data_IF_345337435574
#
_entry.id   IF_345337435574
#
_cell.length_a   1.000
_cell.length_b   1.000
_cell.length_c   1.000
_cell.angle_alpha   90.00
_cell.angle_beta   90.00
_cell.angle_gamma   90.00
#
_symmetry.space_group_name_H-M   'P 1'
#
loop_
_entity.id
_entity.type
_entity.pdbx_description
1 polymer ?
#
# COMPACT_ATOMS: atom_id res chain seq x y z
N UNK A 1 -24.53 34.15 20.26
CA UNK A 1 -23.53 33.34 20.86
C UNK A 1 -23.34 31.77 20.11
N UNK A 2 -24.75 31.00 20.56
CA UNK A 2 -24.00 29.62 19.89
C UNK A 2 -23.76 29.30 18.55
N UNK A 3 -24.47 30.38 17.40
CA UNK A 3 -24.21 29.97 16.03
C UNK A 3 -22.39 30.68 15.34
N UNK A 4 -22.16 31.87 16.69
CA UNK A 4 -20.84 31.71 16.01
C UNK A 4 -19.72 31.13 16.87
N UNK A 5 -20.45 30.64 18.30
CA UNK A 5 -19.26 29.49 18.52
C UNK A 5 -19.44 27.76 17.27
N UNK A 6 -20.65 27.78 16.69
CA UNK A 6 -20.38 26.48 16.30
C UNK A 6 -19.87 27.03 14.97
N UNK A 7 -19.90 27.94 14.37
CA UNK A 7 -18.97 28.35 13.00
C UNK A 7 -17.57 28.61 13.33
N UNK A 8 -17.09 28.85 14.39
CA UNK A 8 -16.05 28.69 15.24
C UNK A 8 -15.29 27.83 15.21
N UNK A 9 -16.35 26.63 15.90
CA UNK A 9 -15.41 25.20 15.56
C UNK A 9 -15.50 24.57 14.40
N UNK A 10 -16.63 24.62 13.81
CA UNK A 10 -16.52 24.52 12.05
C UNK A 10 -15.62 24.83 11.42
N UNK A 11 -15.05 25.96 11.51
CA UNK A 11 -13.84 26.69 10.57
C UNK A 11 -12.57 25.85 10.98
N UNK A 12 -12.55 25.59 12.39
CA UNK A 12 -11.20 25.20 13.51
C UNK A 12 -11.13 23.64 12.71
N UNK A 13 -12.29 23.07 12.20
CA UNK A 13 -12.49 21.55 12.17
C UNK A 13 -11.89 21.47 10.13
N UNK A 14 -12.32 22.64 9.60
CA UNK A 14 -12.50 22.47 8.13
C UNK A 14 -10.78 22.49 8.50
N UNK A 15 -10.08 23.55 8.60
CA UNK A 15 -8.44 24.08 9.18
C UNK A 15 -7.97 22.92 9.14
N UNK A 16 -8.07 22.25 10.36
CA UNK A 16 -7.53 20.83 11.25
C UNK A 16 -7.68 19.37 9.91
N UNK A 17 -8.24 19.51 9.00
CA UNK A 17 -8.63 18.35 7.75
C UNK A 17 -7.81 18.90 7.02
N UNK A 18 -7.47 20.34 6.31
CA UNK A 18 -6.79 20.48 5.20
C UNK A 18 -5.13 20.79 5.79
N UNK A 19 -5.25 20.35 6.70
CA UNK A 19 -3.64 20.59 7.33
C UNK A 19 -3.06 19.16 7.23
N UNK A 20 -4.18 18.50 7.96
CA UNK A 20 -3.70 16.49 8.05
C UNK A 20 -3.62 16.08 6.22
N UNK A 21 -4.87 16.55 5.73
CA UNK A 21 -4.70 16.23 3.93
C UNK A 21 -3.53 16.59 3.39
N UNK A 22 -2.62 18.22 3.84
CA UNK A 22 -1.87 17.86 3.36
C UNK A 22 -0.90 17.75 3.28
N UNK A 23 -0.21 17.14 4.92
CA UNK A 23 0.67 16.36 5.63
C UNK A 23 0.55 15.19 4.77
N UNK A 24 -0.79 14.37 4.26
CA UNK A 24 -0.67 13.00 3.63
C UNK A 24 -0.16 13.18 2.40
N UNK A 25 -0.24 14.39 1.52
CA UNK A 25 0.00 14.83 0.03
C UNK A 25 1.85 15.04 0.07
N UNK A 26 2.19 15.13 1.09
CA UNK A 26 3.81 15.70 0.76
C UNK A 26 4.61 14.76 1.33
N UNK A 27 3.99 14.07 1.94
CA UNK A 27 4.61 12.36 2.67
C UNK A 27 4.43 11.03 1.37
N UNK A 28 3.24 11.50 0.82
CA UNK A 28 3.18 10.14 -0.56
C UNK A 28 4.85 9.80 -1.23
N UNK A 29 5.03 10.97 -1.45
CA UNK A 29 6.55 10.99 -2.33
C UNK A 29 7.73 9.94 -1.54
N UNK A 30 7.63 10.47 0.00
CA UNK A 30 8.56 9.34 0.68
C UNK A 30 8.50 8.15 1.15
N UNK A 31 7.07 7.85 0.38
CA UNK A 31 6.33 6.39 0.86
C UNK A 31 7.13 5.49 -0.50
N UNK A 32 7.25 6.28 -1.70
CA UNK A 32 7.98 5.43 -2.75
C UNK A 32 9.49 4.69 -2.75
N UNK A 33 9.30 3.59 -2.47
CA UNK A 33 10.62 2.77 -2.38
C UNK A 33 10.94 1.95 -3.62
N UNK A 34 11.93 2.50 -4.17
CA UNK A 34 12.62 1.09 -5.16
C UNK A 34 13.53 0.66 -4.84
N UNK A 35 13.56 -1.03 -5.56
CA UNK A 35 14.85 -1.92 -4.99
C UNK A 35 15.64 -1.92 -6.43
N UNK A 36 16.15 -1.58 -6.66
CA UNK A 36 17.01 -2.29 -8.08
C UNK A 36 17.54 -3.78 -8.46
N UNK A 37 16.32 -3.76 -8.84
CA UNK A 37 16.37 -5.71 -9.07
C UNK A 37 16.75 -6.15 -10.69
N UNK A 38 16.93 -7.05 -11.00
CA UNK A 38 16.78 -7.21 -12.51
C UNK A 38 15.47 -8.20 -12.63
N UNK A 39 15.40 -8.70 -13.79
CA UNK A 39 14.17 -9.31 -14.18
C UNK A 39 14.81 -10.50 -15.23
N UNK A 40 14.46 -11.37 -15.85
CA UNK A 40 14.81 -12.06 -17.41
C UNK A 40 13.84 -12.04 -18.05
N UNK A 41 14.06 -11.31 -19.42
CA UNK A 41 13.28 -10.75 -20.83
C UNK A 41 13.01 -12.19 -21.45
N UNK A 42 11.70 -12.89 -21.52
CA UNK A 42 11.44 -14.12 -22.60
C UNK A 42 10.18 -13.75 -22.92
N UNK A 43 9.69 -14.66 -23.70
CA UNK A 43 8.24 -14.75 -23.79
C UNK A 43 7.60 -15.65 -22.90
N UNK A 44 5.80 -15.63 -22.48
CA UNK A 44 5.51 -15.42 -21.38
C UNK A 44 5.37 -17.33 -21.23
N UNK A 45 5.96 -18.44 -22.41
CA UNK A 45 5.94 -19.66 -22.19
C UNK A 45 7.19 -20.01 -21.47
N UNK A 46 7.97 -19.39 -21.72
CA UNK A 46 9.53 -19.67 -20.86
C UNK A 46 9.62 -18.64 -19.48
N UNK A 47 8.73 -17.71 -19.63
CA UNK A 47 8.75 -17.57 -17.76
C UNK A 47 8.02 -18.22 -17.47
N UNK A 48 7.26 -18.52 -17.29
CA UNK A 48 5.98 -19.66 -16.72
C UNK A 48 7.10 -21.40 -16.90
N UNK A 49 8.09 -21.52 -17.25
CA UNK A 49 8.88 -22.30 -17.27
C UNK A 49 9.85 -22.15 -16.37
N UNK A 50 10.61 -21.00 -16.83
CA UNK A 50 11.92 -20.86 -15.67
C UNK A 50 11.17 -20.46 -14.04
N UNK A 51 10.10 -19.62 -14.19
CA UNK A 51 9.74 -19.31 -12.69
C UNK A 51 9.24 -21.08 -11.57
N UNK A 52 9.51 -22.18 -12.43
CA UNK A 52 9.48 -23.45 -11.81
C UNK A 52 10.77 -24.05 -11.81
N UNK A 53 11.90 -23.52 -12.41
CA UNK A 53 12.79 -24.32 -12.88
C UNK A 53 13.90 -24.09 -11.47
N UNK A 54 14.36 -25.21 -11.00
CA UNK A 54 14.61 -25.18 -9.32
C UNK A 54 16.32 -24.27 -9.18
N UNK A 55 16.64 -23.71 -10.11
CA UNK A 55 17.40 -22.85 -10.07
C UNK A 55 17.49 -21.83 -10.22
N UNK A 56 16.38 -21.41 -10.78
CA UNK A 56 15.28 -19.84 -10.80
C UNK A 56 14.04 -19.67 -9.89
N UNK A 57 13.34 -20.76 -9.37
CA UNK A 57 12.45 -20.31 -8.70
C UNK A 57 13.10 -19.57 -7.42
N UNK A 58 13.96 -20.14 -7.08
CA UNK A 58 14.22 -19.45 -5.71
C UNK A 58 14.83 -18.11 -5.63
N UNK A 59 15.24 -17.46 -7.05
CA UNK A 59 15.87 -16.31 -6.91
C UNK A 59 14.71 -15.59 -7.83
N UNK A 60 13.41 -16.02 -7.79
CA UNK A 60 11.82 -15.41 -7.83
C UNK A 60 11.25 -14.22 -7.01
N UNK A 61 11.47 -12.88 -7.35
CA UNK A 61 10.96 -12.12 -6.71
C UNK A 61 9.62 -12.15 -6.36
N UNK A 62 9.13 -12.59 -5.25
CA UNK A 62 7.55 -12.43 -4.68
C UNK A 62 7.18 -11.81 -3.61
N UNK A 63 6.10 -10.90 -4.25
CA UNK A 63 5.42 -10.41 -3.18
C UNK A 63 4.09 -10.44 -2.89
N UNK A 64 3.16 -10.06 -2.20
CA UNK A 64 1.33 -10.36 -1.51
C UNK A 64 0.82 -9.65 -3.07
N UNK A 65 1.40 -8.54 -3.40
CA UNK A 65 0.85 -7.24 -3.98
C UNK A 65 1.38 -7.21 -5.53
N UNK A 66 2.73 -7.67 -5.64
CA UNK A 66 2.87 -7.54 -6.67
C UNK A 66 3.32 -8.71 -7.59
N UNK A 67 2.91 -9.00 -8.99
CA UNK A 67 3.14 -10.01 -10.13
C UNK A 67 4.57 -10.22 -10.17
N UNK A 68 4.96 -11.51 -10.16
CA UNK A 68 6.46 -12.10 -11.04
C UNK A 68 6.82 -11.99 -11.91
N UNK A 69 5.70 -12.10 -13.04
CA UNK A 69 5.70 -12.26 -14.16
C UNK A 69 4.74 -10.74 -14.52
N UNK A 70 5.94 -9.86 -15.46
CA UNK A 70 5.37 -8.49 -15.53
C UNK A 70 5.78 -8.65 -17.06
N UNK A 71 4.92 -7.08 -17.67
CA UNK A 71 4.66 -6.79 -18.87
C UNK A 71 6.28 -6.20 -19.45
N UNK A 72 6.66 -6.57 -21.06
CA UNK A 72 7.84 -6.30 -21.42
C UNK A 72 7.74 -4.34 -21.28
N UNK A 73 9.28 -3.96 -20.49
CA UNK A 73 8.97 -2.37 -20.07
C UNK A 73 8.99 -1.95 -21.68
N UNK A 74 9.72 -2.88 -22.62
CA UNK A 74 10.15 -2.06 -24.07
C UNK A 74 8.93 -2.32 -24.64
N UNK A 75 7.22 -2.61 -24.17
CA UNK A 75 6.33 -2.48 -25.18
C UNK A 75 6.25 -3.64 -26.24
N UNK A 76 7.12 -4.76 -26.01
CA UNK A 76 6.89 -6.03 -26.62
C UNK A 76 5.88 -6.59 -26.13
N UNK A 77 4.57 -7.17 -27.19
CA UNK A 77 3.70 -7.60 -26.41
C UNK A 77 3.92 -8.98 -26.35
N UNK A 78 4.61 -9.41 -27.12
CA UNK A 78 5.18 -11.20 -27.45
C UNK A 78 6.36 -11.63 -26.35
N UNK A 79 6.70 -10.23 -25.08
CA UNK A 79 7.71 -10.77 -24.44
C UNK A 79 6.55 -10.54 -23.12
N UNK A 80 7.72 -11.04 -21.97
CA UNK A 80 7.23 -10.86 -20.23
C UNK A 80 8.84 -10.63 -19.53
N UNK A 81 8.49 -10.13 -18.39
CA UNK A 81 9.85 -9.78 -17.79
C UNK A 81 9.45 -10.85 -16.35
N UNK A 82 10.11 -12.01 -16.22
CA UNK A 82 10.36 -13.05 -15.02
C UNK A 82 10.98 -12.25 -13.90
N UNK A 83 10.61 -11.76 -12.57
CA UNK A 83 11.15 -10.63 -12.13
C UNK A 83 11.85 -11.54 -11.24
N UNK A 84 13.23 -11.28 -10.71
CA UNK A 84 14.71 -11.42 -9.69
C UNK A 84 14.54 -10.79 -8.63
N UNK A 85 14.94 -11.62 -7.07
CA UNK A 85 15.25 -10.62 -6.45
C UNK A 85 16.40 -10.53 -6.27
N UNK A 86 17.31 -10.82 -7.15
CA UNK A 86 18.86 -10.38 -7.33
C UNK A 86 18.68 -8.61 -7.52
N UNK A 87 20.02 -8.54 -6.89
CA UNK A 87 20.28 -6.88 -7.48
C UNK A 87 21.00 -6.90 -8.64
N UNK A 88 20.78 -5.53 -9.12
CA UNK A 88 21.33 -5.29 -10.54
C UNK A 88 23.06 -5.35 -10.46
N UNK A 89 23.25 -4.56 -9.34
CA UNK A 89 24.83 -4.46 -8.82
C UNK A 89 25.63 -5.94 -8.43
N UNK A 90 24.27 -6.76 -7.69
CA UNK A 90 25.06 -8.50 -7.35
C UNK A 90 24.96 -9.17 -8.80
N UNK A 91 26.52 -9.82 -8.26
CA UNK A 91 26.81 -10.99 -9.14
C UNK A 91 25.76 -12.19 -9.20
N UNK A 92 25.63 -12.78 -10.30
CA UNK A 92 24.45 -13.12 -10.65
C UNK A 92 25.10 -15.46 -10.40
N UNK A 93 24.52 -15.95 -9.84
CA UNK A 93 24.91 -17.38 -9.37
C UNK A 93 24.93 -18.27 -11.14
N UNK A 94 26.01 -18.86 -11.28
CA UNK A 94 26.12 -19.67 -12.49
C UNK A 94 25.42 -20.21 -12.91
N UNK A 95 24.60 -21.17 -11.98
CA UNK A 95 23.85 -21.93 -11.74
C UNK A 95 22.37 -21.40 -12.70
N UNK A 96 21.83 -20.18 -12.22
CA UNK A 96 21.10 -19.45 -13.12
C UNK A 96 21.13 -18.46 -14.21
N UNK A 97 22.40 -18.17 -14.55
CA UNK A 97 22.92 -18.06 -15.75
C UNK A 97 22.23 -19.18 -16.60
N UNK A 98 22.89 -20.29 -16.55
CA UNK A 98 23.16 -21.40 -17.27
C UNK A 98 21.46 -21.50 -17.24
N UNK A 99 20.65 -21.81 -16.64
CA UNK A 99 19.33 -21.92 -16.65
C UNK A 99 18.24 -20.75 -17.44
N UNK A 100 18.54 -19.88 -17.39
CA UNK A 100 18.20 -18.63 -18.33
C UNK A 100 18.94 -18.55 -19.43
N UNK A 101 20.07 -18.70 -19.81
CA UNK A 101 20.67 -18.75 -21.38
C UNK A 101 20.00 -20.48 -21.61
N UNK A 102 19.83 -21.54 -21.48
CA UNK A 102 19.46 -22.27 -22.17
C UNK A 102 17.54 -22.45 -22.20
N UNK A 103 17.28 -21.60 -21.77
CA UNK A 103 16.14 -21.23 -22.00
C UNK A 103 15.84 -19.98 -22.64
N UNK A 104 16.81 -19.30 -23.48
CA UNK A 104 16.97 -18.01 -24.41
C UNK A 104 16.81 -16.83 -24.16
N UNK A 105 16.20 -17.21 -22.20
CA UNK A 105 16.52 -15.19 -21.75
C UNK A 105 17.00 -14.47 -21.51
N UNK A 106 17.04 -13.59 -21.48
CA UNK A 106 17.86 -12.14 -21.62
C UNK A 106 18.08 -11.60 -19.82
N UNK A 107 18.94 -11.09 -19.85
CA UNK A 107 19.28 -10.47 -18.31
C UNK A 107 18.73 -9.10 -18.66
N UNK A 108 17.66 -8.60 -17.96
CA UNK A 108 17.60 -6.75 -18.01
C UNK A 108 17.73 -6.34 -16.28
N UNK A 109 17.70 -4.70 -16.30
CA UNK A 109 17.84 -4.23 -15.34
C UNK A 109 16.56 -4.02 -15.04
N UNK A 110 15.51 -4.83 -14.17
CA UNK A 110 14.00 -4.39 -13.99
C UNK A 110 13.63 -3.40 -12.70
N UNK A 111 13.54 -2.91 -12.28
CA UNK A 111 13.51 -2.18 -10.66
C UNK A 111 12.30 -2.56 -10.37
N UNK A 112 11.77 -2.93 -8.96
CA UNK A 112 10.68 -2.75 -8.17
C UNK A 112 10.42 -1.46 -7.66
N UNK A 113 9.32 -0.81 -8.09
CA UNK A 113 8.67 0.36 -6.99
C UNK A 113 7.69 0.19 -6.40
N UNK A 114 7.74 -0.07 -5.35
CA UNK A 114 6.62 0.13 -4.48
C UNK A 114 6.08 1.68 -3.88
N UNK A 115 5.64 2.24 -4.69
CA UNK A 115 4.32 3.69 -4.40
C UNK A 115 3.51 2.99 -3.94
N UNK A 116 2.30 4.74 -3.62
CA UNK A 116 1.38 4.81 -2.81
C UNK A 116 0.56 3.23 -3.21
N UNK A 117 -0.08 2.68 -4.06
CA UNK A 117 -0.46 1.38 -4.62
C UNK A 117 -0.57 0.09 -3.66
N UNK A 118 0.87 -0.16 -3.61
CA UNK A 118 1.56 -0.97 -3.02
C UNK A 118 1.12 -1.52 -1.66
N UNK A 119 1.37 0.04 -0.94
CA UNK A 119 0.94 -0.04 0.41
C UNK A 119 0.19 -0.15 0.98
N UNK A 120 -0.58 -1.10 2.31
CA UNK A 120 -1.71 -0.89 2.56
C UNK A 120 -2.01 -0.18 3.65
N UNK A 121 -3.07 0.00 3.89
CA UNK A 121 -3.74 0.94 4.97
C UNK A 121 -3.39 0.75 6.11
N UNK A 122 -2.39 0.06 6.66
CA UNK A 122 -1.89 -0.44 7.77
C UNK A 122 -0.32 0.56 8.12
N UNK A 123 0.34 0.05 6.84
CA UNK A 123 1.59 -0.11 6.69
C UNK A 123 1.92 1.86 6.23
N UNK A 124 0.93 2.60 5.73
CA UNK A 124 0.95 3.85 5.80
C UNK A 124 0.87 4.78 6.86
N UNK A 125 -0.34 4.32 7.32
CA UNK A 125 -0.85 4.62 8.79
C UNK A 125 0.80 4.41 10.15
N UNK A 126 1.33 3.55 10.16
CA UNK A 126 2.19 3.34 10.84
C UNK A 126 3.55 4.24 10.37
N UNK A 127 3.64 4.44 8.67
CA UNK A 127 4.78 5.66 8.56
C UNK A 127 4.31 6.86 8.75
N UNK A 128 3.10 7.36 9.02
CA UNK A 128 2.79 9.08 8.79
C UNK A 128 2.00 9.32 10.64
N UNK A 129 2.06 7.72 11.63
CA UNK A 129 1.80 8.49 12.47
C UNK A 129 2.97 8.82 13.65
N UNK A 130 3.25 9.56 14.73
CA UNK A 130 4.21 9.66 15.68
C UNK A 130 4.47 8.21 16.16
N UNK A 131 5.69 7.92 16.14
CA UNK A 131 6.69 6.05 16.73
C UNK A 131 5.71 5.77 18.12
N UNK A 132 5.43 6.70 19.02
CA UNK A 132 3.99 6.27 20.03
C UNK A 132 3.41 5.20 19.40
N UNK A 133 2.62 5.89 18.55
CA UNK A 133 1.56 5.84 17.92
C UNK A 133 1.19 4.20 16.90
N UNK A 134 2.80 4.22 16.25
CA UNK A 134 2.72 2.92 15.19
C UNK A 134 2.30 2.14 15.78
N UNK A 135 2.36 1.11 16.33
CA UNK A 135 1.95 -0.01 17.14
C UNK A 135 0.62 -0.50 17.02
N UNK A 136 -0.01 0.31 17.89
CA UNK A 136 -1.47 0.44 17.59
C UNK A 136 -1.91 0.96 16.43
N UNK A 137 -2.01 1.37 15.08
CA UNK A 137 -2.15 1.67 14.48
C UNK A 137 -3.77 1.89 13.60
N UNK A 138 -4.26 2.17 13.91
CA UNK A 138 -6.28 2.15 13.74
C UNK A 138 -6.37 1.90 12.02
N UNK A 139 -6.37 0.48 11.29
CA UNK A 139 -6.06 0.13 10.19
C UNK A 139 -7.34 -0.96 9.66
N UNK A 140 -7.99 -0.96 11.08
CA UNK A 140 -9.14 -2.01 11.25
C UNK A 140 -10.47 -0.98 10.83
N UNK A 141 -11.55 -1.26 10.31
CA UNK A 141 -13.17 -0.32 9.93
C UNK A 141 -14.21 -1.42 9.62
N UNK A 142 -15.32 -1.34 10.07
CA UNK A 142 -16.39 -2.07 9.55
C UNK A 142 -17.08 -1.60 8.11
N UNK A 143 -17.26 -1.90 7.04
CA UNK A 143 -18.15 -1.52 5.74
C UNK A 143 -19.63 -1.42 6.06
N UNK A 144 -20.23 -0.57 5.77
CA UNK A 144 -21.56 -0.94 5.29
C UNK A 144 -22.24 -0.34 4.21
N UNK A 145 -22.10 -0.73 2.71
CA UNK A 145 -22.22 -0.14 2.24
C UNK A 145 -21.08 0.69 1.84
N UNK A 146 -20.97 1.98 1.43
CA UNK A 146 -19.92 2.82 0.97
C UNK A 146 -19.22 3.53 1.92
N UNK A 147 -19.95 3.21 3.65
CA UNK A 147 -19.57 3.89 4.55
C UNK A 147 -18.65 2.66 5.15
N UNK A 148 -17.55 3.73 5.75
CA UNK A 148 -16.24 2.56 6.50
C UNK A 148 -16.35 3.72 7.98
N UNK A 149 -16.72 2.55 9.10
CA UNK A 149 -16.76 3.27 10.44
C UNK A 149 -15.81 2.54 11.23
N UNK A 150 -15.26 3.41 11.79
CA UNK A 150 -13.63 3.11 12.73
C UNK A 150 -14.25 4.02 13.65
N UNK A 151 -13.87 2.97 14.98
CA UNK A 151 -13.61 3.58 16.01
C UNK A 151 -11.99 3.82 16.57
N UNK A 152 -11.98 5.21 16.42
CA UNK A 152 -10.64 5.65 17.25
C UNK A 152 -10.76 5.83 18.71
N UNK A 153 -9.41 5.47 19.03
CA UNK A 153 -9.52 5.55 20.78
C UNK A 153 -8.93 7.14 20.58
N UNK A 154 -8.71 7.74 22.32
CA UNK A 154 -8.27 9.15 22.13
C UNK A 154 -6.99 9.75 21.82
N UNK A 155 -6.26 8.68 21.58
CA UNK A 155 -4.80 9.32 21.78
C UNK A 155 -4.59 8.97 19.97
N UNK A 156 -6.03 8.93 19.22
CA UNK A 156 -5.88 8.86 17.07
C UNK A 156 -6.62 9.77 17.04
N UNK A 157 -7.69 10.99 17.70
CA UNK A 157 -8.32 11.61 17.54
C UNK A 157 -7.66 12.65 16.70
N UNK A 158 -6.43 13.44 17.39
CA UNK A 158 -5.51 14.17 17.01
C UNK A 158 -5.44 13.74 15.19
N UNK A 159 -5.07 12.92 15.01
CA UNK A 159 -5.04 12.35 13.49
C UNK A 159 -6.10 11.86 12.83
N UNK A 160 -7.06 11.86 13.09
CA UNK A 160 -8.76 11.66 12.60
C UNK A 160 -9.00 11.76 11.25
N UNK A 161 -8.90 12.78 10.73
CA UNK A 161 -8.60 13.67 9.54
C UNK A 161 -7.82 12.67 8.34
N UNK A 162 -6.70 12.04 8.72
CA UNK A 162 -5.26 11.88 8.39
C UNK A 162 -5.88 10.76 8.01
N UNK A 163 -6.12 9.69 9.15
CA UNK A 163 -6.50 8.54 8.90
C UNK A 163 -7.57 8.08 7.93
N UNK A 164 -8.97 9.28 8.29
CA UNK A 164 -10.24 8.93 7.63
C UNK A 164 -9.80 9.18 6.12
N UNK A 165 -8.75 10.14 5.66
CA UNK A 165 -8.10 9.91 4.76
C UNK A 165 -7.64 9.21 3.80
N UNK A 166 -6.66 8.25 4.14
CA UNK A 166 -5.68 6.80 3.83
C UNK A 166 -6.60 6.17 3.70
N UNK A 167 -7.96 6.14 4.70
CA UNK A 167 -8.89 4.60 4.27
C UNK A 167 -9.81 4.51 3.26
N UNK A 168 -10.05 6.07 2.86
CA UNK A 168 -10.66 6.76 1.25
C UNK A 168 -9.81 6.36 0.41
N UNK A 169 -8.83 6.62 0.31
CA UNK A 169 -7.96 6.48 -0.84
C UNK A 169 -7.48 5.20 -0.79
N UNK A 170 -7.55 4.36 -0.15
CA UNK A 170 -7.08 2.91 0.12
C UNK A 170 -7.82 1.53 -0.48
N UNK A 171 -9.29 2.78 -0.06
CA UNK A 171 -10.25 1.39 -0.32
C UNK A 171 -11.36 2.08 -1.47
N UNK A 172 -11.34 1.74 -2.57
CA UNK A 172 -11.92 2.05 -3.42
C UNK A 172 -13.70 2.23 -4.26
N UNK A 173 -14.08 1.19 -2.41
CA UNK A 173 -15.32 1.41 -2.71
C UNK A 173 -16.00 2.10 -1.50
N UNK A 174 -15.11 2.95 -0.68
CA UNK A 174 -15.60 3.61 0.59
C UNK A 174 -15.61 5.05 0.04
N UNK A 175 -16.65 5.60 -0.13
CA UNK A 175 -16.71 7.00 0.00
C UNK A 175 -16.92 7.73 1.10
N UNK A 176 -17.27 7.76 2.15
CA UNK A 176 -17.31 8.22 3.91
C UNK A 176 -16.38 7.57 4.54
N UNK A 177 -16.02 8.28 5.69
CA UNK A 177 -15.30 7.80 6.79
C UNK A 177 -16.02 7.96 7.99
N UNK A 178 -16.89 7.25 8.68
CA UNK A 178 -17.27 8.14 10.25
C UNK A 178 -16.38 7.35 11.28
N UNK A 179 -16.04 7.93 11.92
CA UNK A 179 -15.62 7.91 13.63
C UNK A 179 -17.13 7.74 14.36
N UNK A 180 -16.81 6.62 15.22
CA UNK A 180 -18.13 6.46 16.20
C UNK A 180 -17.56 7.23 17.25
N UNK A 181 -18.38 8.22 17.80
CA UNK A 181 -17.97 8.97 19.11
C UNK A 181 -18.32 8.44 20.58
N UNK A 182 -19.58 7.47 20.32
CA UNK A 182 -19.40 6.81 21.51
C UNK A 182 -20.10 5.56 21.57
N UNK A 183 -19.99 5.04 22.41
CA UNK A 183 -20.22 3.68 23.04
C UNK A 183 -21.27 4.21 24.17
N UNK A 184 -22.56 3.33 22.93
CA UNK A 184 -23.97 3.79 23.74
C UNK A 184 -23.68 3.12 24.94
N UNK A 185 -23.42 3.80 26.29
CA UNK A 185 -23.64 3.28 27.79
C UNK A 185 -25.02 3.48 27.85
N UNK A 186 -26.59 2.97 27.75
CA UNK A 186 -27.36 2.49 28.47
C UNK A 186 -27.37 0.93 28.67
N UNK A 187 -27.33 1.39 29.78
CA UNK A 187 -27.45 0.01 30.58
C UNK A 187 -29.21 -0.54 30.58
N UNK A 188 -30.22 0.03 30.23
CA UNK A 188 -31.43 -0.12 29.71
C UNK A 188 -31.79 0.52 28.76
N UNK A 189 -32.42 -0.47 27.76
CA UNK A 189 -33.03 -0.74 26.20
C UNK A 189 -34.92 -0.42 27.49
N UNK A 190 -34.59 1.09 27.31
CA UNK A 190 -36.25 0.69 27.92
C UNK A 190 -37.24 0.79 26.65
N UNK A 191 -38.24 0.00 26.65
CA UNK A 191 -38.73 -0.37 25.31
C UNK A 191 -40.28 0.20 25.79
N UNK A 192 -40.66 0.73 24.86
CA UNK A 192 -41.80 1.73 25.33
C UNK A 192 -43.01 0.97 24.19
#
# INVERSE_FOLDING_TARGET
DLQRAAAADDAKRARQQGEQIALLHAAKPALRKTLPLRGVRCTAAQCSALARHPDVQRHVFRTRRAKHICPDPAGDDAKRVLQLGVSDDEPLPEALVAAVAAAGGEFIAHPVVFDWDYWSVDQILRALLPVELEEGAPSAFSMVGHIAHVNLREEYLAYRYLIGQVILEKTPRVETVVNKLDTIETEFRVFA
#
